data_IF_747135578149
#
_entry.id   IF_747135578149
#
_cell.length_a   1.000
_cell.length_b   1.000
_cell.length_c   1.000
_cell.angle_alpha   90.00
_cell.angle_beta   90.00
_cell.angle_gamma   90.00
#
_symmetry.space_group_name_H-M   'P 1'
#
loop_
_entity.id
_entity.type
_entity.pdbx_description
1 polymer ?
#
# COMPACT_ATOMS: atom_id res chain seq x y z
N UNK A 1 14.70 -5.12 -8.84
CA UNK A 1 14.35 -5.60 -10.51
C UNK A 1 15.55 -6.85 -10.23
N UNK A 2 15.51 -8.05 -9.93
CA UNK A 2 15.93 -8.83 -10.38
C UNK A 2 15.30 -10.47 -9.69
N UNK A 3 14.96 -10.79 -10.45
CA UNK A 3 13.87 -12.02 -10.22
C UNK A 3 15.12 -13.23 -10.20
N UNK A 4 15.58 -13.57 -9.12
CA UNK A 4 15.66 -15.12 -9.48
C UNK A 4 15.15 -16.37 -8.95
N UNK A 5 14.72 -17.12 -9.86
CA UNK A 5 14.28 -18.11 -10.14
C UNK A 5 14.96 -19.54 -9.83
N UNK A 6 15.25 -20.05 -8.36
CA UNK A 6 15.95 -21.43 -8.00
C UNK A 6 14.75 -22.75 -8.84
N UNK A 7 14.94 -22.83 -9.58
CA UNK A 7 14.62 -24.36 -9.70
C UNK A 7 15.46 -25.63 -9.15
N UNK A 8 14.50 -26.56 -8.02
CA UNK A 8 15.08 -27.20 -7.67
C UNK A 8 14.63 -28.27 -8.38
N UNK A 9 15.14 -28.88 -8.82
CA UNK A 9 14.86 -30.15 -9.25
C UNK A 9 15.46 -31.71 -8.56
N UNK A 10 14.00 -31.63 -7.96
CA UNK A 10 14.12 -33.17 -7.30
C UNK A 10 13.86 -34.50 -8.14
N UNK A 11 15.21 -34.67 -8.27
CA UNK A 11 15.69 -36.56 -9.02
C UNK A 11 14.59 -37.13 -8.08
N UNK A 12 13.47 -38.05 -8.32
CA UNK A 12 13.04 -39.25 -8.05
C UNK A 12 14.16 -40.52 -8.70
N UNK A 13 15.02 -40.80 -7.13
CA UNK A 13 15.71 -42.13 -7.23
C UNK A 13 15.04 -43.57 -7.34
N UNK A 14 14.27 -43.82 -8.66
CA UNK A 14 13.97 -45.47 -8.26
C UNK A 14 14.64 -46.09 -8.09
N UNK A 15 14.61 -46.87 -6.65
CA UNK A 15 16.21 -48.29 -7.00
C UNK A 15 15.08 -49.40 -6.93
N UNK A 16 15.21 -49.67 -7.86
CA UNK A 16 14.43 -51.44 -8.81
C UNK A 16 15.68 -52.04 -7.57
N UNK A 17 14.54 -52.74 -7.01
CA UNK A 17 15.35 -54.40 -6.07
C UNK A 17 15.32 -55.14 -7.16
N UNK A 18 16.07 -56.05 -7.58
CA UNK A 18 15.87 -57.17 -8.50
C UNK A 18 16.26 -58.11 -7.71
N UNK A 19 14.72 -58.87 -7.18
CA UNK A 19 15.49 -60.66 -6.68
C UNK A 19 15.41 -61.36 -8.07
N UNK A 20 17.12 -61.76 -8.12
CA UNK A 20 17.42 -63.24 -8.29
C UNK A 20 16.68 -64.41 -7.58
N UNK A 21 15.92 -64.88 -8.76
CA UNK A 21 15.73 -66.22 -8.30
C UNK A 21 16.72 -67.38 -8.93
N UNK A 22 17.11 -68.41 -8.06
CA UNK A 22 18.04 -69.12 -8.10
C UNK A 22 17.03 -70.26 -8.31
N UNK A 23 16.41 -71.23 -9.05
CA UNK A 23 16.62 -72.95 -8.51
C UNK A 23 17.54 -73.31 -9.14
N UNK A 24 17.94 -74.34 -8.61
CA UNK A 24 18.51 -75.56 -9.24
C UNK A 24 18.24 -76.69 -7.98
N UNK A 25 17.67 -77.78 -8.34
CA UNK A 25 17.55 -79.40 -7.47
C UNK A 25 18.41 -80.04 -7.87
N UNK A 26 18.53 -80.87 -7.17
CA UNK A 26 18.82 -82.41 -7.52
C UNK A 26 18.53 -83.71 -6.67
N UNK A 27 17.91 -83.97 -6.53
CA UNK A 27 17.30 -85.32 -5.51
C UNK A 27 18.47 -86.93 -5.75
N UNK A 28 18.79 -87.33 -4.50
CA UNK A 28 19.06 -88.57 -4.42
C UNK A 28 18.89 -88.84 -3.35
N UNK A 29 17.77 -89.82 -3.47
CA UNK A 29 17.87 -90.95 -2.22
C UNK A 29 18.33 -91.60 -1.62
N UNK A 30 18.81 -92.15 -0.18
CA UNK A 30 19.35 -93.23 -0.18
C UNK A 30 19.47 -93.57 1.68
N UNK A 31 18.00 -94.52 1.33
CA UNK A 31 17.65 -95.40 2.16
C UNK A 31 18.78 -95.85 3.40
N UNK A 32 18.68 -95.75 4.91
CA UNK A 32 19.99 -96.80 5.12
C UNK A 32 18.68 -96.54 7.23
N UNK A 33 17.88 -97.89 6.96
CA UNK A 33 17.42 -98.21 8.13
C UNK A 33 18.47 -98.10 9.46
N UNK A 34 18.46 -97.77 10.26
CA UNK A 34 18.83 -97.70 12.09
C UNK A 34 17.60 -97.56 12.81
N UNK A 35 17.03 -97.74 13.78
CA UNK A 35 16.46 -97.93 15.04
C UNK A 35 17.49 -97.46 15.96
N UNK A 36 17.30 -96.17 16.60
CA UNK A 36 17.55 -95.80 17.74
C UNK A 36 16.39 -95.30 18.62
N UNK A 37 16.80 -95.18 20.03
CA UNK A 37 15.51 -95.17 21.00
C UNK A 37 15.44 -93.56 21.13
N UNK A 38 13.98 -93.36 21.01
CA UNK A 38 13.19 -91.70 21.39
C UNK A 38 14.44 -90.84 22.54
N UNK A 39 14.84 -89.93 21.39
CA UNK A 39 14.80 -88.74 22.07
C UNK A 39 13.51 -87.59 21.47
N UNK A 40 12.57 -87.12 22.18
CA UNK A 40 11.72 -86.18 21.92
C UNK A 40 11.99 -85.07 21.01
N UNK A 41 11.95 -84.77 19.84
CA UNK A 41 12.15 -83.60 18.87
C UNK A 41 11.96 -82.68 19.60
N UNK A 42 12.52 -82.22 20.65
CA UNK A 42 12.62 -81.23 21.16
C UNK A 42 12.56 -79.73 20.08
N UNK A 43 11.26 -78.93 20.28
CA UNK A 43 11.13 -77.84 19.33
C UNK A 43 11.80 -76.93 19.55
N UNK A 44 12.80 -76.56 19.06
CA UNK A 44 13.47 -75.25 18.88
C UNK A 44 13.78 -74.08 17.85
N UNK A 45 14.35 -72.95 17.46
CA UNK A 45 13.51 -72.02 17.05
C UNK A 45 12.11 -71.21 17.19
N UNK A 46 12.08 -70.59 15.66
CA UNK A 46 11.20 -70.37 15.21
C UNK A 46 10.18 -71.75 14.61
N UNK A 47 8.59 -71.51 15.51
CA UNK A 47 7.81 -72.26 14.96
C UNK A 47 6.33 -71.71 14.31
N UNK A 48 6.03 -72.18 13.74
CA UNK A 48 4.33 -71.79 13.28
C UNK A 48 3.07 -72.34 14.05
N UNK A 49 2.45 -72.64 14.97
CA UNK A 49 1.14 -73.00 15.54
C UNK A 49 -0.19 -72.46 15.77
N UNK A 50 -1.11 -72.56 15.31
CA UNK A 50 -2.38 -71.89 15.53
C UNK A 50 -2.75 -70.80 14.69
N UNK A 51 -1.65 -70.29 14.08
CA UNK A 51 -1.68 -69.23 12.80
C UNK A 51 -0.46 -68.15 13.27
N UNK A 52 0.25 -68.61 15.25
CA UNK A 52 1.26 -67.79 15.15
C UNK A 52 2.58 -68.32 14.97
N UNK A 53 3.30 -67.26 15.06
CA UNK A 53 4.46 -67.79 15.46
C UNK A 53 5.38 -67.45 16.96
N UNK A 54 6.00 -68.78 17.14
CA UNK A 54 6.72 -68.91 18.44
C UNK A 54 7.93 -69.66 18.44
N UNK A 55 8.84 -68.50 19.48
CA UNK A 55 10.29 -69.23 19.85
C UNK A 55 10.35 -70.32 20.37
N UNK A 56 11.00 -71.13 20.15
CA UNK A 56 11.72 -72.17 21.19
C UNK A 56 12.80 -72.11 21.67
N UNK A 57 12.90 -72.36 23.06
CA UNK A 57 14.23 -72.61 23.45
C UNK A 57 14.49 -73.20 24.61
N UNK A 58 15.28 -74.81 24.01
CA UNK A 58 15.35 -75.80 25.37
C UNK A 58 13.91 -76.66 25.31
N UNK A 59 13.35 -76.50 24.10
CA UNK A 59 11.94 -77.14 23.90
C UNK A 59 10.82 -76.14 24.88
N UNK A 60 11.39 -75.27 25.50
CA UNK A 60 10.35 -74.80 25.64
C UNK A 60 9.61 -73.30 24.92
N UNK A 61 8.56 -72.56 24.89
CA UNK A 61 8.45 -71.34 24.68
C UNK A 61 9.16 -70.01 25.00
N UNK A 62 9.77 -69.04 24.51
CA UNK A 62 10.19 -68.37 25.17
C UNK A 62 8.93 -67.13 25.35
N UNK A 63 8.75 -66.24 26.30
CA UNK A 63 8.13 -65.19 26.51
C UNK A 63 8.82 -63.58 26.94
N UNK A 64 8.25 -62.86 26.57
CA UNK A 64 9.03 -61.17 26.64
C UNK A 64 9.74 -61.36 25.54
N UNK A 65 11.07 -60.40 25.87
CA UNK A 65 12.13 -59.67 24.95
C UNK A 65 12.78 -60.99 24.77
N UNK A 66 12.55 -61.08 23.07
CA UNK A 66 13.88 -62.24 22.55
C UNK A 66 14.72 -61.34 21.94
N UNK A 67 16.39 -61.53 22.39
CA UNK A 67 17.10 -61.17 21.33
C UNK A 67 18.13 -62.30 20.29
N UNK A 68 18.10 -61.80 19.04
CA UNK A 68 18.60 -62.90 18.36
C UNK A 68 19.77 -62.54 17.13
N UNK A 69 20.33 -62.61 16.79
CA UNK A 69 21.35 -62.15 15.40
C UNK A 69 20.58 -61.17 14.33
N UNK A 70 19.72 -62.14 13.95
CA UNK A 70 19.02 -61.57 13.17
C UNK A 70 18.00 -60.29 13.78
N UNK A 71 17.62 -59.93 14.77
CA UNK A 71 16.62 -59.14 15.13
C UNK A 71 16.72 -59.25 16.96
N UNK A 72 15.82 -58.24 17.28
CA UNK A 72 14.79 -58.23 18.45
C UNK A 72 13.52 -58.24 18.41
N UNK A 73 12.47 -58.87 19.33
CA UNK A 73 11.32 -59.59 19.36
C UNK A 73 10.87 -59.65 20.31
N UNK A 74 9.63 -59.34 20.23
CA UNK A 74 8.63 -59.27 21.65
C UNK A 74 7.65 -60.60 21.94
N UNK A 75 7.74 -61.84 22.39
CA UNK A 75 6.63 -62.67 22.41
C UNK A 75 5.45 -62.27 24.10
N UNK A 76 4.39 -62.64 23.63
CA UNK A 76 3.23 -62.20 24.67
C UNK A 76 3.77 -63.52 25.95
N UNK A 77 3.52 -62.16 26.70
CA UNK A 77 4.47 -62.76 28.46
C UNK A 77 3.10 -63.72 28.73
N UNK A 78 2.06 -63.97 28.56
CA UNK A 78 0.65 -65.44 28.77
C UNK A 78 0.80 -66.65 27.57
N UNK A 79 1.00 -66.01 26.54
CA UNK A 79 0.56 -67.09 25.24
C UNK A 79 2.27 -67.50 24.67
N UNK A 80 3.06 -66.99 24.91
CA UNK A 80 4.18 -66.79 24.12
C UNK A 80 4.35 -66.11 22.31
N UNK A 81 2.98 -65.54 22.36
CA UNK A 81 2.80 -66.01 20.42
C UNK A 81 3.59 -64.09 20.54
N UNK A 82 4.37 -64.59 18.97
CA UNK A 82 5.10 -63.16 18.57
C UNK A 82 4.52 -62.01 18.10
N UNK A 83 4.73 -60.60 18.89
CA UNK A 83 3.81 -59.96 18.94
C UNK A 83 4.14 -58.79 17.82
N UNK A 84 3.43 -57.87 16.65
CA UNK A 84 3.87 -56.98 15.80
C UNK A 84 3.01 -55.69 15.84
N UNK A 85 3.12 -55.08 15.40
CA UNK A 85 2.59 -53.73 15.51
C UNK A 85 3.22 -52.68 16.69
N UNK A 86 2.54 -51.64 17.60
CA UNK A 86 3.04 -51.10 18.60
C UNK A 86 2.54 -51.55 19.42
N UNK A 87 4.06 -51.99 20.24
CA UNK A 87 3.77 -52.30 22.04
C UNK A 87 4.07 -51.54 22.69
N UNK A 88 2.90 -51.27 23.76
CA UNK A 88 3.41 -50.70 25.60
C UNK A 88 3.85 -51.89 26.44
N UNK A 89 5.23 -51.47 26.69
CA UNK A 89 5.61 -52.40 27.92
C UNK A 89 6.34 -51.63 28.67
N UNK A 90 5.70 -51.44 29.83
CA UNK A 90 5.47 -50.68 31.42
C UNK A 90 5.68 -48.71 30.84
N UNK A 91 4.41 -48.49 30.14
CA UNK A 91 4.49 -47.44 29.73
C UNK A 91 5.53 -46.29 28.08
N UNK A 92 6.42 -47.80 28.58
CA UNK A 92 7.07 -47.51 26.89
C UNK A 92 6.90 -47.75 25.70
N UNK A 93 6.88 -46.72 24.45
CA UNK A 93 6.82 -47.73 23.04
C UNK A 93 7.16 -47.85 22.23
N UNK A 94 7.22 -48.99 21.66
CA UNK A 94 8.18 -49.48 20.71
C UNK A 94 7.00 -50.25 19.37
N UNK A 95 7.69 -50.41 18.52
CA UNK A 95 7.13 -50.80 16.99
C UNK A 95 7.75 -52.31 16.40
N UNK A 96 7.10 -52.81 16.61
CA UNK A 96 7.33 -54.25 15.80
C UNK A 96 6.68 -54.46 14.44
N UNK A 97 7.63 -54.78 13.53
CA UNK A 97 7.42 -54.48 12.12
C UNK A 97 6.42 -56.09 12.11
N UNK A 98 5.63 -56.21 10.62
CA UNK A 98 5.09 -57.50 9.92
C UNK A 98 6.05 -58.38 10.19
N UNK A 99 7.61 -58.43 10.18
CA UNK A 99 8.45 -59.58 10.43
C UNK A 99 8.36 -60.03 12.45
N UNK A 100 7.96 -59.33 12.95
CA UNK A 100 8.22 -59.46 14.46
C UNK A 100 9.21 -58.80 15.22
N UNK A 101 10.16 -57.86 13.78
CA UNK A 101 11.41 -57.33 14.28
C UNK A 101 10.90 -55.85 15.15
N UNK A 102 11.80 -55.62 15.92
CA UNK A 102 11.48 -54.46 16.32
C UNK A 102 12.02 -53.28 15.32
N UNK A 103 11.91 -52.59 15.33
CA UNK A 103 11.53 -50.78 14.88
C UNK A 103 12.47 -49.83 15.11
N UNK A 104 13.32 -49.43 14.54
CA UNK A 104 14.25 -48.25 14.62
C UNK A 104 14.37 -46.95 13.27
N UNK A 105 14.72 -45.76 13.59
CA UNK A 105 14.82 -44.62 13.05
C UNK A 105 13.36 -44.12 12.79
N UNK A 106 13.26 -43.43 11.39
CA UNK A 106 12.14 -43.12 11.42
C UNK A 106 11.01 -44.19 10.65
N UNK A 107 10.15 -44.05 10.94
CA UNK A 107 8.92 -45.07 10.61
C UNK A 107 7.70 -44.61 10.29
N UNK A 108 7.02 -44.80 8.73
CA UNK A 108 5.54 -44.21 8.39
C UNK A 108 4.61 -45.28 8.33
N UNK A 109 3.52 -44.55 9.20
CA UNK A 109 2.68 -45.58 9.04
C UNK A 109 1.26 -44.68 8.76
N UNK A 110 0.37 -44.37 9.76
CA UNK A 110 -0.81 -43.24 9.64
C UNK A 110 0.13 -41.83 9.51
N UNK A 111 1.38 -41.76 10.18
CA UNK A 111 2.11 -40.45 10.51
C UNK A 111 3.65 -40.73 10.40
N UNK A 112 4.12 -40.06 11.08
CA UNK A 112 5.63 -40.14 11.03
C UNK A 112 5.89 -40.28 12.20
N UNK A 113 6.75 -41.44 12.50
CA UNK A 113 7.17 -41.72 13.69
C UNK A 113 9.07 -41.96 13.85
N UNK A 114 9.10 -41.61 15.37
CA UNK A 114 10.78 -41.61 15.52
C UNK A 114 11.03 -42.81 16.55
N UNK A 115 11.47 -44.04 16.15
CA UNK A 115 12.32 -44.49 17.31
C UNK A 115 13.23 -44.84 17.33
N UNK A 116 14.63 -44.66 18.34
CA UNK A 116 15.61 -44.13 18.86
C UNK A 116 16.47 -45.54 18.17
N UNK A 117 17.58 -45.04 17.84
CA UNK A 117 18.57 -46.05 17.38
C UNK A 117 18.72 -47.03 18.15
N UNK A 118 19.13 -47.04 19.41
CA UNK A 118 19.77 -47.69 20.04
C UNK A 118 18.79 -48.61 21.02
N UNK A 119 17.89 -48.09 21.48
CA UNK A 119 17.08 -48.60 22.34
C UNK A 119 15.24 -49.33 21.70
N UNK A 120 15.22 -48.51 20.36
CA UNK A 120 14.01 -48.61 19.65
C UNK A 120 12.61 -47.98 20.25
N UNK A 121 12.76 -47.47 21.07
CA UNK A 121 11.89 -46.88 22.10
C UNK A 121 11.18 -45.44 20.97
N UNK A 122 9.67 -45.34 21.33
CA UNK A 122 9.01 -44.55 20.58
C UNK A 122 9.31 -42.48 21.06
N UNK A 123 10.19 -42.07 20.45
CA UNK A 123 10.68 -40.74 21.14
C UNK A 123 9.59 -39.34 20.97
N UNK A 124 9.55 -38.79 21.73
CA UNK A 124 8.02 -37.55 22.08
C UNK A 124 8.87 -36.38 22.42
N UNK A 125 8.34 -35.28 21.86
CA UNK A 125 9.03 -33.97 22.05
C UNK A 125 9.87 -33.59 20.97
N UNK A 126 10.71 -31.94 21.28
CA UNK A 126 11.61 -31.66 20.56
C UNK A 126 12.90 -32.81 20.36
N UNK A 127 13.72 -32.98 19.04
CA UNK A 127 14.09 -33.88 18.65
C UNK A 127 15.13 -33.46 17.74
N UNK A 128 16.80 -33.97 18.27
CA UNK A 128 17.32 -33.80 16.89
C UNK A 128 18.24 -34.95 16.50
N UNK A 129 17.68 -34.98 15.26
CA UNK A 129 17.99 -36.06 14.21
C UNK A 129 18.62 -36.05 13.03
N UNK A 130 19.76 -36.14 12.92
CA UNK A 130 20.96 -36.21 11.92
C UNK A 130 21.02 -34.43 11.54
N UNK A 131 21.33 -33.77 12.40
CA UNK A 131 21.58 -32.01 12.75
C UNK A 131 19.97 -31.57 12.36
N UNK A 132 19.36 -31.53 12.39
CA UNK A 132 17.91 -31.49 12.25
C UNK A 132 17.07 -31.36 13.33
N UNK A 133 16.43 -30.24 13.90
CA UNK A 133 15.21 -30.55 14.72
C UNK A 133 13.69 -30.67 14.47
N UNK A 134 13.01 -31.70 14.80
CA UNK A 134 11.61 -32.48 15.10
C UNK A 134 10.93 -32.29 16.13
N UNK A 135 10.03 -31.70 16.08
CA UNK A 135 8.82 -32.20 17.38
C UNK A 135 7.76 -33.49 17.10
N UNK A 136 8.20 -34.20 18.10
CA UNK A 136 7.14 -35.01 18.44
C UNK A 136 5.95 -35.19 19.08
N UNK A 137 4.62 -35.05 18.23
CA UNK A 137 3.57 -34.67 19.86
C UNK A 137 3.47 -35.81 20.69
N UNK A 138 2.86 -35.87 21.89
CA UNK A 138 2.87 -37.06 23.07
C UNK A 138 2.55 -37.96 22.86
N UNK A 139 1.91 -38.59 21.44
CA UNK A 139 1.79 -39.70 20.77
C UNK A 139 2.44 -40.05 19.55
N UNK A 140 3.71 -39.28 19.92
CA UNK A 140 4.71 -39.78 19.04
C UNK A 140 5.06 -39.38 17.63
N UNK A 141 3.72 -38.57 17.08
CA UNK A 141 3.18 -38.10 15.65
C UNK A 141 4.46 -37.62 15.34
N UNK A 142 5.16 -36.88 14.11
CA UNK A 142 5.67 -35.87 13.87
C UNK A 142 4.76 -34.97 13.46
N UNK A 143 5.12 -33.66 13.60
CA UNK A 143 4.28 -32.28 13.62
C UNK A 143 4.84 -31.58 12.30
N UNK A 144 4.05 -31.86 11.47
CA UNK A 144 4.67 -31.38 10.13
C UNK A 144 3.87 -29.82 9.44
N UNK A 145 4.16 -28.59 8.72
CA UNK A 145 3.51 -27.79 7.80
C UNK A 145 2.35 -27.46 9.19
N UNK A 146 2.73 -27.30 10.22
CA UNK A 146 2.05 -26.74 11.75
C UNK A 146 3.22 -25.95 12.93
N UNK A 147 2.09 -25.26 13.50
CA UNK A 147 2.62 -24.77 14.46
C UNK A 147 2.37 -25.18 15.60
N UNK A 148 3.82 -25.13 16.86
CA UNK A 148 3.42 -25.71 17.84
C UNK A 148 3.76 -24.65 18.86
N UNK A 149 2.79 -25.27 20.42
CA UNK A 149 2.80 -23.97 20.98
C UNK A 149 3.75 -24.62 22.28
N UNK A 150 5.11 -24.60 22.83
CA UNK A 150 5.69 -24.60 23.88
C UNK A 150 5.58 -23.72 25.17
N UNK A 151 5.66 -23.84 26.13
CA UNK A 151 5.87 -22.93 27.58
C UNK A 151 6.46 -21.51 27.12
N UNK A 152 7.45 -21.83 26.42
CA UNK A 152 8.09 -20.35 26.50
C UNK A 152 7.76 -19.74 25.02
N UNK A 153 7.19 -19.92 23.86
CA UNK A 153 6.34 -19.47 23.10
C UNK A 153 6.12 -20.43 21.89
N UNK A 154 5.89 -19.83 20.28
CA UNK A 154 5.22 -20.80 19.21
C UNK A 154 6.59 -21.00 18.07
N UNK A 155 6.44 -21.89 17.95
CA UNK A 155 7.44 -22.71 17.00
C UNK A 155 6.56 -22.89 15.72
N UNK A 156 7.17 -23.04 14.63
CA UNK A 156 6.20 -23.75 13.25
C UNK A 156 7.71 -24.77 13.13
N UNK A 157 7.15 -26.34 12.68
CA UNK A 157 7.73 -27.08 11.83
C UNK A 157 7.13 -27.33 10.41
N UNK A 158 8.33 -26.89 9.55
CA UNK A 158 7.92 -26.91 8.23
C UNK A 158 7.24 -28.68 7.47
N UNK A 159 7.11 -28.22 6.51
CA UNK A 159 7.05 -29.31 5.28
C UNK A 159 8.48 -30.47 5.44
N UNK A 160 7.74 -31.53 5.91
CA UNK A 160 9.15 -32.76 6.67
C UNK A 160 9.39 -32.68 8.00
N UNK A 161 8.51 -31.88 8.73
CA UNK A 161 9.16 -31.82 10.25
C UNK A 161 9.84 -31.04 10.52
N UNK A 162 10.58 -30.40 9.93
CA UNK A 162 11.91 -29.68 10.12
C UNK A 162 11.87 -28.22 10.63
N UNK A 163 12.01 -28.01 11.86
CA UNK A 163 11.73 -26.61 13.03
C UNK A 163 12.84 -25.80 11.59
N UNK A 164 11.79 -24.68 11.80
CA UNK A 164 11.89 -23.35 11.02
C UNK A 164 12.50 -22.29 11.66
N UNK A 165 13.48 -21.28 10.85
CA UNK A 165 14.22 -20.20 11.27
C UNK A 165 13.84 -19.03 10.51
N UNK A 166 14.23 -18.07 11.01
CA UNK A 166 13.79 -16.94 9.95
C UNK A 166 12.70 -16.31 9.16
N UNK A 167 12.77 -15.74 8.13
CA UNK A 167 11.31 -15.37 7.53
C UNK A 167 10.86 -16.76 7.14
N UNK A 168 9.67 -16.33 7.87
CA UNK A 168 8.31 -17.35 7.07
C UNK A 168 7.24 -16.78 6.78
N UNK A 169 7.34 -17.09 5.36
CA UNK A 169 5.32 -17.02 4.42
C UNK A 169 5.00 -17.41 5.01
N UNK A 170 3.20 -17.80 5.48
CA UNK A 170 1.84 -18.08 5.72
C UNK A 170 1.52 -17.56 4.78
N UNK A 171 0.01 -18.14 4.12
CA UNK A 171 -1.27 -18.13 3.67
C UNK A 171 -1.71 -16.83 4.26
N UNK A 172 -1.64 -16.60 5.51
CA UNK A 172 -2.00 -14.97 6.49
C UNK A 172 -0.92 -14.03 6.83
N UNK A 173 0.24 -14.32 6.04
CA UNK A 173 1.12 -13.11 6.12
C UNK A 173 2.63 -13.66 6.65
N UNK A 174 3.32 -12.73 6.78
CA UNK A 174 4.83 -12.86 7.28
C UNK A 174 5.10 -13.17 8.72
N UNK A 175 6.01 -13.97 9.12
CA UNK A 175 6.17 -14.33 10.56
C UNK A 175 7.63 -14.30 10.26
N UNK A 176 8.47 -13.81 11.72
CA UNK A 176 9.70 -13.90 11.54
C UNK A 176 10.11 -15.15 13.14
N UNK A 177 10.69 -16.14 12.57
CA UNK A 177 11.32 -16.89 13.79
C UNK A 177 13.10 -16.51 14.52
N UNK A 178 13.00 -16.19 15.36
CA UNK A 178 14.44 -16.70 16.18
C UNK A 178 15.63 -17.32 15.15
N UNK A 179 16.49 -16.47 14.93
CA UNK A 179 17.74 -17.78 14.10
C UNK A 179 18.26 -18.41 15.01
N UNK A 180 17.96 -18.31 16.12
CA UNK A 180 19.15 -19.44 17.28
C UNK A 180 17.42 -20.11 17.90
N UNK A 181 16.74 -19.83 18.11
CA UNK A 181 15.46 -20.97 19.03
C UNK A 181 14.78 -21.15 18.01
N UNK A 182 14.11 -20.36 17.29
CA UNK A 182 13.36 -21.10 16.02
C UNK A 182 12.17 -20.63 16.68
N UNK A 183 12.04 -19.88 17.86
CA UNK A 183 10.92 -19.35 18.47
C UNK A 183 10.08 -18.15 17.95
N UNK A 184 9.23 -18.12 17.77
CA UNK A 184 7.97 -16.36 16.68
C UNK A 184 8.33 -15.39 17.28
N UNK A 185 8.93 -14.14 16.84
CA UNK A 185 8.93 -13.21 17.14
C UNK A 185 7.57 -12.01 17.42
N UNK A 186 7.05 -11.18 18.18
CA UNK A 186 6.16 -10.60 18.29
C UNK A 186 6.65 -9.19 18.81
N UNK A 187 6.34 -8.43 18.93
CA UNK A 187 6.37 -6.69 19.06
C UNK A 187 7.74 -5.60 18.02
N UNK A 188 8.09 -5.29 18.51
CA UNK A 188 9.16 -4.36 17.52
C UNK A 188 10.36 -5.31 17.58
N UNK A 189 11.26 -5.46 16.50
CA UNK A 189 12.25 -6.43 16.06
C UNK A 189 13.40 -5.37 15.17
N UNK A 190 14.16 -5.78 15.36
CA UNK A 190 15.49 -5.49 14.57
C UNK A 190 16.26 -6.53 13.47
N UNK A 191 15.66 -6.58 12.43
CA UNK A 191 16.38 -7.21 11.88
C UNK A 191 16.88 -7.29 10.14
N UNK A 192 18.42 -7.94 10.17
CA UNK A 192 19.36 -6.83 9.22
C UNK A 192 19.06 -5.39 8.85
N UNK A 193 19.22 -4.80 10.17
CA UNK A 193 19.54 -3.32 10.10
C UNK A 193 18.45 -2.51 10.08
N UNK A 194 16.96 -2.96 9.79
CA UNK A 194 15.62 -2.48 9.65
C UNK A 194 14.65 -3.06 11.13
N UNK A 195 14.01 -2.30 11.12
CA UNK A 195 12.94 -2.40 12.39
C UNK A 195 11.74 -2.17 11.49
N UNK A 196 11.22 -3.73 11.87
CA UNK A 196 10.18 -4.73 11.81
C UNK A 196 9.07 -4.76 13.14
N UNK A 197 7.52 -4.69 12.94
CA UNK A 197 6.65 -4.95 13.85
C UNK A 197 5.62 -6.07 13.81
N UNK A 198 5.53 -6.53 14.94
CA UNK A 198 4.86 -8.15 14.72
C UNK A 198 4.00 -7.61 15.31
N UNK A 199 2.40 -8.15 15.31
CA UNK A 199 1.25 -8.36 16.29
C UNK A 199 1.72 -9.65 17.21
N UNK A 200 0.68 -9.44 18.22
CA UNK A 200 0.28 -10.47 19.49
C UNK A 200 0.79 -12.02 18.89
N UNK A 201 0.34 -12.08 17.60
CA UNK A 201 0.04 -13.11 17.08
C UNK A 201 1.05 -13.77 16.08
N UNK A 202 1.72 -12.91 15.75
CA UNK A 202 3.11 -12.75 15.09
C UNK A 202 3.35 -12.46 13.68
N UNK A 203 2.04 -12.00 13.16
CA UNK A 203 2.45 -11.38 12.19
C UNK A 203 2.69 -9.83 12.08
N UNK A 204 3.53 -10.08 11.10
CA UNK A 204 4.00 -8.69 10.35
C UNK A 204 2.68 -7.76 10.06
N UNK A 205 3.43 -6.33 10.88
CA UNK A 205 2.68 -5.23 9.81
C UNK A 205 3.11 -4.68 8.94
N UNK A 206 2.83 -4.54 7.63
CA UNK A 206 3.26 -4.04 6.45
C UNK A 206 1.92 -3.06 5.72
N UNK A 207 2.57 -1.78 5.04
CA UNK A 207 1.71 -1.00 4.69
C UNK A 207 0.95 -0.08 5.18
N UNK A 208 1.20 -0.60 6.86
CA UNK A 208 0.23 0.43 7.49
C UNK A 208 0.90 1.29 8.13
N UNK A 209 -0.21 1.97 8.79
CA UNK A 209 0.06 3.00 10.06
C UNK A 209 -0.38 2.08 11.43
N UNK A 210 0.75 2.65 12.61
CA UNK A 210 0.39 1.91 14.05
C UNK A 210 1.18 3.23 14.72
N UNK A 211 -0.23 2.87 15.88
CA UNK A 211 -0.08 4.39 16.81
C UNK A 211 0.65 3.63 18.48
N UNK A 212 1.92 4.30 18.39
CA UNK A 212 2.79 3.61 19.83
C UNK A 212 2.53 5.09 20.44
N UNK A 213 2.48 4.95 21.63
CA UNK A 213 2.89 6.32 22.31
C UNK A 213 2.18 7.73 22.28
N UNK A 214 1.30 8.13 21.46
CA UNK A 214 0.94 9.09 20.72
C UNK A 214 1.37 9.06 19.58
N UNK A 215 2.58 8.26 19.44
CA UNK A 215 3.47 8.76 18.25
C UNK A 215 2.43 7.97 17.01
N UNK A 216 2.67 8.13 15.64
CA UNK A 216 2.29 7.91 14.44
C UNK A 216 3.48 6.90 13.66
N UNK A 217 3.48 5.42 13.23
CA UNK A 217 4.66 5.24 12.89
C UNK A 217 4.09 4.63 11.29
N UNK A 218 4.76 4.19 10.13
CA UNK A 218 4.44 3.38 9.05
C UNK A 218 5.25 2.70 8.58
N UNK A 219 5.06 1.54 8.52
CA UNK A 219 5.62 0.05 8.13
C UNK A 219 5.08 -0.44 6.45
N UNK A 220 6.50 0.24 6.02
CA UNK A 220 6.13 0.23 4.56
C UNK A 220 5.77 -1.29 3.70
N UNK A 221 5.58 -1.23 2.57
CA UNK A 221 5.74 -2.94 1.77
C UNK A 221 6.63 -3.37 1.85
N UNK A 222 6.38 -4.40 2.33
CA UNK A 222 7.48 -5.68 3.45
C UNK A 222 7.80 -5.36 4.36
N UNK A 223 7.24 -4.36 5.34
CA UNK A 223 7.11 -4.38 6.43
C UNK A 223 8.20 -3.72 7.28
N UNK A 224 9.54 -3.16 6.78
CA UNK A 224 10.31 -2.09 6.95
C UNK A 224 9.51 -1.06 7.30
N UNK A 225 10.06 -0.60 8.80
CA UNK A 225 9.41 1.17 9.48
C UNK A 225 10.28 2.20 8.28
N UNK A 226 9.25 3.07 8.21
CA UNK A 226 9.29 4.25 7.25
C UNK A 226 10.43 5.36 8.27
N UNK A 227 11.54 5.65 7.72
CA UNK A 227 12.33 6.92 8.55
C UNK A 227 13.13 7.66 7.46
N UNK A 228 13.75 8.45 8.39
CA UNK A 228 14.33 9.65 7.54
C UNK A 228 14.06 10.21 6.35
N UNK A 229 12.49 10.40 6.04
CA UNK A 229 12.49 10.85 4.74
C UNK A 229 10.79 11.01 4.57
N UNK A 230 10.80 11.25 3.07
CA UNK A 230 8.99 11.25 2.85
C UNK A 230 8.62 9.77 2.58
N UNK A 231 7.48 9.13 2.80
CA UNK A 231 6.50 8.29 2.27
C UNK A 231 5.31 8.61 1.88
N UNK A 232 4.83 7.59 0.70
CA UNK A 232 3.99 7.67 0.23
C UNK A 232 2.77 6.78 0.66
N UNK A 233 1.80 6.82 0.39
CA UNK A 233 0.47 6.28 1.43
C UNK A 233 -0.44 6.92 0.62
N UNK A 234 -0.72 5.77 -0.46
CA UNK A 234 -1.95 5.74 -1.65
C UNK A 234 -1.44 6.73 -2.59
N UNK A 235 -1.95 8.43 -2.23
CA UNK A 235 -1.73 9.07 -2.88
C UNK A 235 -1.42 10.69 -2.09
N UNK A 236 -0.98 10.28 -1.07
CA UNK A 236 -0.42 11.30 0.07
C UNK A 236 1.07 11.08 0.82
N UNK A 237 1.42 11.88 0.38
CA UNK A 237 3.12 12.13 1.20
C UNK A 237 2.71 13.26 2.99
N UNK A 238 3.42 11.77 3.19
CA UNK A 238 3.93 12.04 4.80
C UNK A 238 5.25 12.39 5.34
N UNK A 239 5.81 12.47 6.08
CA UNK A 239 7.53 12.88 6.38
C UNK A 239 7.70 11.99 7.68
N UNK A 240 8.49 11.05 7.67
CA UNK A 240 9.01 10.53 8.84
C UNK A 240 10.38 11.31 9.55
N UNK A 241 10.43 11.41 10.98
CA UNK A 241 12.26 11.62 11.26
C UNK A 241 13.10 10.40 11.28
N UNK A 242 13.87 10.77 12.17
CA UNK A 242 15.31 9.23 12.34
C UNK A 242 14.40 8.44 12.98
N UNK A 243 13.62 9.04 13.74
CA UNK A 243 13.15 7.61 15.05
C UNK A 243 11.78 6.73 14.65
N UNK A 244 11.62 7.23 13.09
CA UNK A 244 10.33 6.78 12.08
C UNK A 244 9.24 7.73 12.60
N UNK A 245 9.03 8.90 13.33
CA UNK A 245 7.76 9.59 13.75
C UNK A 245 7.06 9.84 13.11
N UNK A 246 6.36 9.89 12.21
CA UNK A 246 5.12 10.77 11.68
C UNK A 246 5.15 12.52 11.97
N UNK A 247 5.86 13.36 10.93
CA UNK A 247 5.77 15.04 11.28
C UNK A 247 4.98 15.96 10.89
N UNK A 248 4.22 16.42 11.51
CA UNK A 248 3.45 17.50 11.34
C UNK A 248 3.64 19.03 11.50
N UNK A 249 3.19 20.13 10.61
CA UNK A 249 3.48 21.65 11.20
C UNK A 249 4.28 21.66 10.16
N UNK A 250 4.96 22.92 10.02
CA UNK A 250 6.00 23.27 9.31
C UNK A 250 7.12 22.69 9.18
N UNK A 251 7.83 22.09 8.25
CA UNK A 251 9.23 21.07 8.45
C UNK A 251 10.05 21.97 7.09
N UNK A 252 10.88 22.15 8.19
CA UNK A 252 12.02 22.40 6.91
C UNK A 252 13.46 21.43 6.29
N UNK A 253 13.51 21.33 5.39
CA UNK A 253 14.57 20.42 4.62
C UNK A 253 15.21 21.34 4.00
N UNK A 254 16.55 21.24 4.65
CA UNK A 254 17.49 21.92 3.15
C UNK A 254 17.17 23.32 2.86
N UNK A 255 16.10 24.28 3.76
CA UNK A 255 16.11 25.67 3.37
C UNK A 255 14.49 25.56 2.32
N UNK A 256 14.00 24.32 2.06
CA UNK A 256 12.92 24.56 1.61
C UNK A 256 11.71 23.95 2.74
N UNK A 257 10.68 24.90 2.73
CA UNK A 257 9.62 24.48 3.53
C UNK A 257 8.23 23.83 3.14
N UNK A 258 8.00 22.96 3.87
CA UNK A 258 6.42 21.99 3.22
C UNK A 258 5.85 22.32 4.97
N UNK A 259 4.61 22.01 4.89
CA UNK A 259 3.91 22.17 5.91
C UNK A 259 3.27 20.98 5.71
N UNK A 260 2.94 20.32 7.09
CA UNK A 260 2.04 18.60 7.21
C UNK A 260 1.09 18.93 7.93
N UNK A 261 -0.63 18.31 7.62
CA UNK A 261 -1.22 19.18 8.18
C UNK A 261 -1.37 18.13 9.89
N UNK A 262 -2.58 18.42 10.44
CA UNK A 262 -2.46 17.33 11.71
C UNK A 262 -2.49 16.31 11.92
N UNK A 263 -2.88 15.83 10.43
CA UNK A 263 -3.06 14.17 10.47
C UNK A 263 -1.32 13.54 9.26
N UNK A 264 -1.02 14.67 9.52
CA UNK A 264 0.70 14.37 8.83
C UNK A 264 0.73 14.54 7.06
N UNK A 265 -0.31 14.83 6.60
CA UNK A 265 -0.38 14.88 5.21
C UNK A 265 0.26 15.82 4.70
N UNK A 266 1.07 15.77 4.08
CA UNK A 266 1.57 17.01 2.99
C UNK A 266 0.67 17.87 2.59
N UNK A 267 0.40 19.03 2.91
CA UNK A 267 -0.06 20.37 1.99
C UNK A 267 0.24 20.05 0.62
N UNK A 268 -0.49 20.53 -0.68
CA UNK A 268 -0.12 20.21 -1.84
C UNK A 268 -0.93 21.60 -2.45
N UNK A 269 -0.39 22.25 -3.94
CA UNK A 269 -1.18 23.17 -4.50
C UNK A 269 -2.16 23.83 -4.23
N UNK A 270 -1.81 24.61 -2.67
CA UNK A 270 -3.46 25.22 -1.69
C UNK A 270 -2.75 26.35 -1.13
N UNK A 271 -3.60 27.23 -0.75
CA UNK A 271 -3.59 27.80 0.05
C UNK A 271 -3.63 27.82 1.91
N UNK A 272 -2.83 28.43 2.71
CA UNK A 272 -2.92 27.73 3.73
C UNK A 272 -3.27 28.88 4.64
N UNK A 273 -4.28 28.97 5.76
CA UNK A 273 -4.31 29.92 6.64
C UNK A 273 -4.02 29.46 8.07
N UNK A 274 -2.56 30.10 8.66
CA UNK A 274 -2.26 30.15 10.00
C UNK A 274 -1.72 31.12 10.34
N UNK A 275 -2.17 30.62 11.93
CA UNK A 275 -2.17 32.00 12.65
C UNK A 275 -2.44 33.41 12.42
N UNK A 276 -3.49 33.64 10.99
CA UNK A 276 -4.54 34.88 10.65
C UNK A 276 -4.05 35.26 9.67
N UNK A 277 -2.82 34.53 8.83
CA UNK A 277 -1.45 34.77 7.92
C UNK A 277 -1.52 33.71 6.95
N UNK A 278 -1.63 33.74 5.59
CA UNK A 278 -1.71 33.48 4.45
C UNK A 278 -0.56 33.01 3.47
N UNK A 279 -0.53 32.00 3.57
CA UNK A 279 1.00 31.28 3.07
C UNK A 279 0.21 30.35 1.59
N UNK A 280 1.30 29.84 0.52
CA UNK A 280 1.05 28.80 -0.50
C UNK A 280 1.92 28.41 -0.24
N UNK A 281 1.64 26.72 -0.82
CA UNK A 281 2.74 25.65 -1.14
C UNK A 281 2.67 25.27 -2.99
N UNK A 282 2.88 24.88 -3.17
CA UNK A 282 2.78 24.20 -5.01
C UNK A 282 2.45 23.07 -4.60
N UNK A 283 2.48 22.63 -5.88
CA UNK A 283 2.09 21.04 -6.21
C UNK A 283 2.90 20.42 -5.82
N UNK A 284 4.39 20.13 -5.81
CA UNK A 284 5.41 19.82 -5.16
C UNK A 284 5.61 20.07 -3.05
N UNK A 285 4.49 20.63 -3.04
CA UNK A 285 4.70 20.56 -1.14
C UNK A 285 5.13 21.40 -1.07
N UNK A 286 5.92 22.69 -2.02
CA UNK A 286 7.01 23.91 -1.29
C UNK A 286 6.34 25.15 -1.08
N UNK A 287 6.52 25.31 -0.27
CA UNK A 287 6.66 26.83 0.09
C UNK A 287 7.01 28.18 -0.92
N UNK A 288 6.08 28.83 -1.24
CA UNK A 288 6.68 30.05 -2.23
C UNK A 288 6.99 31.23 -1.35
N UNK A 289 8.08 31.90 -1.92
CA UNK A 289 8.61 33.36 -1.68
C UNK A 289 8.82 34.29 -2.78
N UNK A 290 8.76 35.37 -2.63
CA UNK A 290 8.58 36.38 -3.66
C UNK A 290 7.10 36.70 -4.67
N UNK A 291 7.69 36.98 -5.69
CA UNK A 291 6.60 36.88 -6.39
C UNK A 291 5.70 35.53 -7.26
N UNK A 292 5.22 35.42 -7.18
CA UNK A 292 4.17 34.27 -7.53
C UNK A 292 2.78 34.67 -8.38
N UNK A 293 2.92 33.83 -9.46
CA UNK A 293 1.30 33.74 -10.04
C UNK A 293 0.37 32.73 -9.56
N UNK A 294 -0.43 32.83 -9.13
CA UNK A 294 -1.46 32.13 -8.44
C UNK A 294 -2.78 31.78 -9.17
N UNK A 295 -3.58 30.77 -10.16
CA UNK A 295 -4.52 30.99 -10.41
C UNK A 295 -4.55 32.06 -11.96
N UNK A 296 -3.61 33.10 -12.14
CA UNK A 296 -4.05 34.05 -12.80
C UNK A 296 -3.42 35.22 -12.11
N UNK A 297 -3.69 35.09 -11.15
CA UNK A 297 -3.44 36.67 -10.30
C UNK A 297 -2.19 36.63 -9.99
N UNK A 298 -1.12 37.77 -9.45
CA UNK A 298 0.27 37.72 -8.58
C UNK A 298 0.01 37.97 -7.11
N UNK A 299 0.66 37.20 -6.40
CA UNK A 299 0.70 37.55 -5.28
C UNK A 299 2.36 37.82 -5.02
N UNK A 300 2.69 38.31 -3.54
CA UNK A 300 3.50 38.39 -3.17
C UNK A 300 3.76 37.77 -2.10
N UNK A 301 5.14 37.03 -1.57
CA UNK A 301 5.00 36.04 -0.45
C UNK A 301 6.62 36.91 0.12
N UNK A 302 6.24 37.49 1.58
CA UNK A 302 7.68 37.73 2.02
C UNK A 302 8.33 36.52 2.64
N UNK A 303 9.93 36.52 2.28
CA UNK A 303 11.15 35.29 2.92
C UNK A 303 10.45 34.37 3.62
N UNK A 304 9.72 34.48 4.82
CA UNK A 304 8.95 33.77 5.56
C UNK A 304 7.77 32.81 5.54
N UNK A 305 7.28 33.15 4.19
CA UNK A 305 6.26 32.66 3.42
C UNK A 305 4.84 33.37 3.41
N UNK A 306 5.06 34.55 4.42
CA UNK A 306 3.44 35.07 4.75
C UNK A 306 3.46 35.90 3.36
N UNK A 307 1.65 35.88 3.04
CA UNK A 307 1.27 36.70 1.84
C UNK A 307 1.43 38.21 2.59
N UNK A 308 1.91 39.25 1.31
CA UNK A 308 1.70 40.54 1.59
C UNK A 308 0.16 40.71 1.23
N UNK A 309 -0.28 42.02 1.98
CA UNK A 309 -1.72 42.61 1.23
C UNK A 309 -1.98 43.75 1.66
N UNK A 310 -2.73 44.86 1.37
CA UNK A 310 -3.02 46.35 0.89
C UNK A 310 -1.85 47.32 1.60
N UNK A 311 -0.64 46.23 0.79
CA UNK A 311 0.41 47.44 1.02
C UNK A 311 1.13 47.09 -0.46
N UNK A 312 2.34 47.89 -0.91
CA UNK A 312 3.11 48.45 -2.06
C UNK A 312 4.15 47.93 -2.16
N UNK A 313 4.45 46.74 -3.40
CA UNK A 313 5.60 45.88 -3.37
C UNK A 313 6.31 46.25 -4.63
N UNK A 314 7.53 47.03 -4.96
CA UNK A 314 8.49 46.90 -5.87
C UNK A 314 7.26 48.44 -6.65
N UNK A 315 6.30 49.06 -6.45
CA UNK A 315 5.74 49.83 -6.43
C UNK A 315 4.46 49.50 -7.36
N UNK A 316 3.78 48.36 -7.48
CA UNK A 316 3.00 47.26 -6.96
C UNK A 316 1.73 47.06 -6.10
N UNK A 317 0.35 47.72 -5.91
CA UNK A 317 -0.03 47.50 -5.56
C UNK A 317 -1.45 46.45 -5.34
N UNK A 318 -0.96 45.76 -4.25
CA UNK A 318 -1.37 44.39 -3.19
C UNK A 318 -2.67 45.42 -2.75
N UNK A 319 -4.14 44.31 -3.29
CA UNK A 319 -5.38 44.85 -2.42
C UNK A 319 -5.37 43.97 -1.41
N UNK A 320 -6.72 44.25 -0.55
CA UNK A 320 -6.89 43.43 0.59
C UNK A 320 -6.78 41.34 0.70
N UNK A 321 -6.91 40.95 -0.55
CA UNK A 321 -6.72 39.33 -1.16
C UNK A 321 -5.55 39.33 -0.93
N UNK A 322 -4.37 39.90 -1.13
CA UNK A 322 -3.03 40.00 -1.42
C UNK A 322 -2.74 39.65 -2.99
N UNK A 323 -3.93 39.81 -3.78
CA UNK A 323 -3.73 40.10 -5.46
C UNK A 323 -3.44 40.89 -6.05
N UNK A 324 -2.50 41.21 -6.70
CA UNK A 324 -2.06 42.20 -7.92
C UNK A 324 -2.29 41.66 -9.07
N UNK A 325 -3.06 42.54 -9.63
CA UNK A 325 -3.43 42.08 -11.45
C UNK A 325 -3.38 43.20 -12.00
N UNK A 326 -2.23 43.23 -12.60
CA UNK A 326 -1.74 43.99 -13.97
C UNK A 326 -3.05 44.66 -14.95
N UNK A 327 -4.04 43.49 -15.28
CA UNK A 327 -4.78 43.54 -16.24
C UNK A 327 -5.82 45.07 -15.25
N UNK A 328 -6.58 44.42 -14.49
CA UNK A 328 -7.86 45.22 -13.55
C UNK A 328 -7.22 46.93 -12.89
N UNK A 329 -5.95 46.77 -12.73
CA UNK A 329 -5.50 48.42 -12.64
C UNK A 329 -5.30 49.01 -13.85
N UNK A 330 -5.11 48.78 -14.62
CA UNK A 330 -5.01 49.08 -15.78
C UNK A 330 -6.48 49.28 -16.65
N UNK A 331 -7.40 48.55 -16.63
CA UNK A 331 -8.82 48.72 -16.85
C UNK A 331 -9.15 50.01 -15.97
N UNK A 332 -9.59 50.04 -14.75
CA UNK A 332 -9.40 51.17 -14.00
C UNK A 332 -8.91 52.15 -14.14
N UNK A 333 -7.89 52.42 -14.33
CA UNK A 333 -6.87 53.68 -15.10
C UNK A 333 -7.50 53.85 -16.36
N UNK A 334 -8.23 52.92 -17.43
CA UNK A 334 -8.55 53.48 -18.58
C UNK A 334 -10.26 54.24 -18.06
N UNK A 335 -10.78 53.29 -17.26
CA UNK A 335 -12.34 53.82 -16.76
C UNK A 335 -12.36 55.54 -15.99
N UNK A 336 -10.93 55.66 -15.09
CA UNK A 336 -10.81 56.69 -14.96
C UNK A 336 -10.34 58.07 -15.95
N UNK A 337 -9.78 57.42 -16.48
CA UNK A 337 -9.76 58.22 -18.28
C UNK A 337 -10.76 58.63 -18.63
N UNK A 338 -12.00 57.96 -19.14
CA UNK A 338 -12.93 58.04 -19.45
C UNK A 338 -14.07 59.17 -18.33
N UNK A 339 -13.95 58.76 -17.10
CA UNK A 339 -14.83 59.78 -15.94
C UNK A 339 -14.22 61.11 -16.47
N UNK A 340 -12.76 61.20 -16.49
CA UNK A 340 -11.87 62.78 -16.57
C UNK A 340 -12.46 63.06 -17.75
N UNK A 341 -12.69 62.54 -18.92
CA UNK A 341 -12.82 63.24 -19.88
C UNK A 341 -14.14 63.83 -20.16
N UNK A 342 -15.70 63.11 -19.67
CA UNK A 342 -16.75 62.65 -19.56
C UNK A 342 -17.26 63.30 -18.76
N UNK A 343 -16.99 63.29 -17.16
CA UNK A 343 -18.17 63.84 -16.54
C UNK A 343 -18.04 63.05 -15.56
N UNK A 344 -18.70 62.80 -14.12
CA UNK A 344 -18.83 62.12 -13.16
C UNK A 344 -20.09 61.30 -13.24
N UNK A 345 -20.77 61.30 -14.00
CA UNK A 345 -21.81 60.39 -14.30
C UNK A 345 -22.03 59.44 -15.18
N UNK A 346 -22.99 58.42 -15.22
CA UNK A 346 -23.16 57.69 -15.71
C UNK A 346 -23.38 57.72 -17.00
N UNK A 347 -24.39 58.40 -17.44
CA UNK A 347 -24.92 59.00 -18.69
C UNK A 347 -24.05 59.57 -19.50
N UNK A 348 -23.10 60.97 -19.21
CA UNK A 348 -22.50 61.71 -20.11
C UNK A 348 -21.04 60.45 -20.41
N UNK A 349 -20.39 59.57 -19.62
CA UNK A 349 -19.78 58.32 -19.52
C UNK A 349 -19.97 57.24 -20.43
N UNK A 350 -21.29 57.28 -20.81
CA UNK A 350 -21.82 56.41 -22.11
C UNK A 350 -22.11 56.89 -23.13
N UNK A 351 -22.23 58.23 -22.80
CA UNK A 351 -22.36 58.92 -24.37
C UNK A 351 -20.73 59.07 -24.79
N UNK A 352 -20.53 59.43 -23.94
CA UNK A 352 -18.58 59.29 -24.66
C UNK A 352 -18.13 58.52 -25.03
N UNK A 353 -18.13 57.17 -24.46
CA UNK A 353 -18.14 56.02 -25.29
C UNK A 353 -18.69 55.85 -26.58
N UNK A 354 -20.06 55.76 -26.41
CA UNK A 354 -20.54 55.68 -28.15
C UNK A 354 -20.16 57.19 -28.96
N UNK A 355 -20.15 58.33 -28.84
CA UNK A 355 -19.83 59.28 -29.46
C UNK A 355 -17.83 59.51 -29.92
N UNK A 356 -17.08 59.15 -28.64
CA UNK A 356 -15.57 58.97 -29.04
C UNK A 356 -14.96 57.63 -29.41
N UNK A 357 -15.65 56.35 -29.75
CA UNK A 357 -15.12 55.58 -30.18
C UNK A 357 -15.83 54.76 -31.58
N UNK A 358 -15.13 53.79 -31.98
CA UNK A 358 -15.93 52.96 -33.26
C UNK A 358 -15.60 51.76 -32.99
N UNK A 359 -16.21 50.97 -33.42
CA UNK A 359 -16.61 49.91 -33.90
C UNK A 359 -15.16 49.45 -34.61
N UNK A 360 -14.70 48.31 -34.81
CA UNK A 360 -13.97 47.40 -35.29
C UNK A 360 -13.62 46.14 -34.69
N UNK A 361 -13.46 44.98 -35.55
CA UNK A 361 -13.23 43.94 -35.00
C UNK A 361 -11.92 43.60 -34.57
N UNK A 362 -11.70 42.88 -33.37
CA UNK A 362 -10.96 42.69 -32.76
C UNK A 362 -10.42 41.36 -32.25
N UNK A 363 -8.93 41.18 -32.82
CA UNK A 363 -8.61 39.82 -33.09
C UNK A 363 -7.18 39.60 -32.06
N UNK A 364 -6.80 40.33 -30.62
CA UNK A 364 -5.65 40.31 -30.65
C UNK A 364 -5.75 39.48 -29.23
N UNK A 365 -5.35 38.27 -29.19
CA UNK A 365 -4.62 37.88 -27.67
C UNK A 365 -4.83 38.38 -26.76
N UNK A 366 -5.61 38.18 -25.44
CA UNK A 366 -5.04 38.66 -24.06
C UNK A 366 -3.86 38.05 -23.71
N UNK A 367 -3.30 38.87 -23.30
CA UNK A 367 -1.74 38.97 -22.68
C UNK A 367 -1.77 38.56 -21.46
N UNK A 368 -0.86 37.74 -20.80
CA UNK A 368 -0.95 37.15 -19.25
C UNK A 368 -1.04 38.56 -18.04
N UNK A 369 -1.91 37.97 -17.19
CA UNK A 369 -2.37 38.85 -16.20
C UNK A 369 -3.38 39.75 -15.89
N UNK A 370 -4.12 39.41 -17.40
CA UNK A 370 -5.30 40.19 -17.68
C UNK A 370 -6.54 39.41 -18.27
N UNK A 371 -7.54 39.49 -18.09
CA UNK A 371 -9.09 38.99 -18.32
C UNK A 371 -8.96 39.58 -19.76
N UNK A 372 -9.92 38.78 -20.23
CA UNK A 372 -10.42 39.12 -21.84
C UNK A 372 -11.16 40.82 -21.45
N UNK A 373 -11.66 41.20 -20.25
CA UNK A 373 -12.86 42.03 -20.02
C UNK A 373 -11.63 43.09 -19.90
N UNK A 374 -11.04 43.67 -19.25
CA UNK A 374 -9.74 44.08 -18.52
C UNK A 374 -9.05 44.36 -19.97
N UNK A 375 -8.59 43.35 -20.42
CA UNK A 375 -7.79 43.55 -21.99
C UNK A 375 -8.66 44.58 -22.70
N UNK A 376 -9.49 43.94 -22.77
CA UNK A 376 -10.74 45.08 -24.07
C UNK A 376 -10.75 46.34 -23.82
N UNK A 377 -11.12 46.35 -22.54
CA UNK A 377 -11.08 47.80 -21.62
C UNK A 377 -10.04 48.77 -21.99
N UNK A 378 -8.97 48.03 -21.66
CA UNK A 378 -7.49 48.93 -21.86
C UNK A 378 -7.26 49.24 -23.47
N UNK A 379 -7.60 48.29 -24.33
CA UNK A 379 -7.37 48.81 -25.86
C UNK A 379 -8.41 49.69 -26.40
N UNK A 380 -9.27 49.56 -25.52
CA UNK A 380 -11.23 50.41 -26.44
C UNK A 380 -10.80 51.61 -25.72
N UNK A 381 -10.00 51.89 -24.74
CA UNK A 381 -10.01 53.60 -23.80
C UNK A 381 -8.29 53.40 -24.67
N UNK A 382 -7.67 53.41 -25.23
CA UNK A 382 -5.88 53.70 -25.53
C UNK A 382 -6.23 53.59 -27.17
N UNK A 383 -7.13 52.88 -27.84
CA UNK A 383 -7.29 52.73 -29.45
C UNK A 383 -8.35 53.79 -29.43
N UNK A 384 -9.42 53.95 -29.33
CA UNK A 384 -10.73 54.66 -29.89
C UNK A 384 -11.57 53.40 -30.27
N UNK A 385 -10.86 52.43 -30.85
CA UNK A 385 -11.78 51.38 -31.33
C UNK A 385 -11.49 49.77 -30.86
N UNK A 386 -12.75 49.49 -31.27
CA UNK A 386 -12.77 47.92 -30.69
C UNK A 386 -14.30 47.00 -30.92
N UNK A 387 -14.31 46.05 -30.61
CA UNK A 387 -15.60 44.74 -30.71
C UNK A 387 -16.71 45.59 -29.78
N UNK A 388 -17.84 44.92 -30.20
CA UNK A 388 -19.03 45.09 -28.96
C UNK A 388 -18.42 44.60 -27.33
N UNK A 389 -17.53 43.60 -27.36
CA UNK A 389 -17.23 43.37 -26.23
C UNK A 389 -16.44 43.98 -25.39
N UNK A 390 -15.42 45.00 -26.52
CA UNK A 390 -14.69 45.79 -26.19
C UNK A 390 -15.73 47.58 -25.22
N UNK A 391 -16.66 47.52 -26.53
CA UNK A 391 -17.71 48.80 -25.84
C UNK A 391 -18.26 48.30 -24.57
N UNK A 392 -18.46 47.35 -24.15
CA UNK A 392 -19.39 46.43 -22.93
C UNK A 392 -17.86 46.85 -21.95
N UNK A 393 -16.80 46.24 -22.13
CA UNK A 393 -15.96 46.27 -21.02
C UNK A 393 -15.55 47.32 -20.31
N UNK A 394 -15.27 48.13 -21.92
CA UNK A 394 -14.92 49.85 -21.10
C UNK A 394 -16.18 50.75 -20.30
N UNK A 395 -17.19 50.39 -20.80
CA UNK A 395 -18.37 51.05 -20.08
C UNK A 395 -18.85 50.44 -19.00
N UNK A 396 -18.99 49.13 -18.60
CA UNK A 396 -19.09 48.40 -17.64
C UNK A 396 -17.25 48.39 -16.45
N UNK A 397 -16.31 48.85 -16.62
CA UNK A 397 -15.39 49.32 -16.12
C UNK A 397 -15.07 50.53 -15.42
N UNK A 398 -16.00 51.78 -16.11
CA UNK A 398 -16.32 53.05 -16.07
C UNK A 398 -17.38 53.10 -14.83
N UNK A 399 -18.73 52.23 -15.22
CA UNK A 399 -19.68 52.22 -14.00
C UNK A 399 -19.58 51.58 -12.67
N UNK A 400 -18.29 50.42 -13.03
CA UNK A 400 -17.89 50.05 -11.27
C UNK A 400 -17.02 51.48 -11.17
N UNK A 401 -16.64 51.94 -11.72
CA UNK A 401 -15.63 52.93 -10.61
C UNK A 401 -16.27 54.35 -10.40
N UNK A 402 -17.85 54.39 -11.09
CA UNK A 402 -18.83 55.41 -10.58
C UNK A 402 -19.58 54.74 -9.44
N UNK A 403 -19.33 53.57 -9.00
CA UNK A 403 -19.64 52.75 -7.77
C UNK A 403 -20.90 52.21 -8.31
N UNK A 404 -21.08 51.84 -9.49
CA UNK A 404 -22.31 50.90 -9.91
C UNK A 404 -22.02 49.60 -9.45
N UNK A 405 -22.80 48.42 -9.30
CA UNK A 405 -22.44 47.00 -9.41
C UNK A 405 -23.37 46.82 -10.77
N UNK A 406 -22.08 46.88 -11.80
CA UNK A 406 -22.06 46.92 -13.08
C UNK A 406 -21.44 45.14 -13.81
N UNK A 407 -22.47 44.21 -14.22
CA UNK A 407 -22.25 43.39 -14.69
C UNK A 407 -21.92 43.43 -16.46
N UNK A 408 -20.17 42.73 -16.89
CA UNK A 408 -19.81 42.66 -17.99
C UNK A 408 -20.68 41.53 -18.74
N UNK A 409 -21.21 41.46 -19.82
CA UNK A 409 -21.99 40.44 -20.15
C UNK A 409 -21.18 39.96 -21.40
N UNK A 410 -20.84 38.65 -22.19
CA UNK A 410 -20.81 38.01 -23.57
C UNK A 410 -21.89 36.80 -23.74
N UNK A 411 -22.46 36.82 -24.73
CA UNK A 411 -23.26 36.05 -24.94
C UNK A 411 -23.82 36.67 -26.34
N UNK A 412 -24.97 35.97 -26.45
CA UNK A 412 -25.77 36.10 -27.85
C UNK A 412 -26.89 36.76 -28.15
N UNK A 413 -27.28 37.89 -29.27
CA UNK A 413 -28.29 38.83 -29.45
C UNK A 413 -28.44 38.06 -30.58
N UNK A 414 -29.65 38.51 -31.48
CA UNK A 414 -30.10 38.72 -32.70
C UNK A 414 -29.93 39.95 -33.09
N UNK A 415 -28.98 39.90 -34.36
CA UNK A 415 -28.44 40.75 -35.38
C UNK A 415 -29.92 41.90 -36.02
N UNK A 416 -29.57 42.69 -36.66
CA UNK A 416 -30.56 43.56 -37.73
C UNK A 416 -31.19 42.13 -38.70
N UNK A 417 -30.36 41.53 -39.11
CA UNK A 417 -30.62 39.89 -39.80
C UNK A 417 -31.63 39.21 -39.51
N UNK A 418 -31.67 38.99 -38.37
CA UNK A 418 -32.35 38.00 -37.36
C UNK A 418 -31.33 36.72 -37.12
N UNK A 419 -30.40 36.58 -37.34
CA UNK A 419 -29.45 35.47 -37.08
C UNK A 419 -28.98 35.86 -35.74
N UNK A 420 -28.80 34.62 -35.32
CA UNK A 420 -27.41 35.07 -33.65
C UNK A 420 -26.40 35.30 -33.59
N UNK A 421 -25.96 36.09 -32.98
CA UNK A 421 -24.22 36.81 -33.05
C UNK A 421 -24.11 37.04 -31.78
N UNK A 422 -22.65 36.35 -31.73
CA UNK A 422 -21.68 36.80 -30.27
C UNK A 422 -21.75 38.38 -30.42
N UNK A 423 -21.89 38.67 -28.59
CA UNK A 423 -22.36 39.70 -28.73
C UNK A 423 -21.90 40.50 -27.04
N UNK A 424 -21.29 41.16 -26.86
CA UNK A 424 -21.30 42.00 -25.62
C UNK A 424 -21.82 43.44 -25.12
N UNK A 425 -22.46 43.42 -23.65
CA UNK A 425 -23.65 44.46 -23.09
C UNK A 425 -23.15 44.19 -21.37
N UNK A 426 -23.47 46.01 -20.69
CA UNK A 426 -23.54 45.79 -19.31
C UNK A 426 -24.96 45.74 -18.74
N UNK A 427 -25.41 44.91 -17.99
CA UNK A 427 -26.19 45.04 -16.77
C UNK A 427 -26.21 45.49 -15.24
N UNK A 428 -27.17 46.54 -14.95
CA UNK A 428 -26.88 47.58 -13.80
C UNK A 428 -28.66 47.50 -13.43
N UNK A 429 -28.29 46.66 -12.18
CA UNK A 429 -29.32 46.78 -11.23
C UNK A 429 -30.80 45.89 -12.28
N UNK A 430 -30.52 44.93 -13.39
CA UNK A 430 -31.70 43.87 -14.02
C UNK A 430 -31.89 45.45 -15.45
N UNK A 431 -31.31 46.14 -16.25
CA UNK A 431 -31.43 46.90 -16.77
C UNK A 431 -30.07 47.29 -17.78
N UNK A 432 -30.39 47.14 -19.19
CA UNK A 432 -29.32 47.20 -20.19
C UNK A 432 -28.73 48.60 -20.41
N UNK A 433 -27.19 48.08 -20.76
CA UNK A 433 -26.26 49.21 -21.50
C UNK A 433 -26.15 48.55 -22.65
N UNK A 434 -26.18 48.99 -23.67
CA UNK A 434 -25.12 49.25 -25.05
C UNK A 434 -24.83 49.98 -26.06
N UNK A 435 -23.78 50.24 -25.59
CA UNK A 435 -23.26 51.20 -26.08
C UNK A 435 -22.56 51.20 -27.47
N UNK A 436 -22.62 49.48 -27.73
CA UNK A 436 -21.92 49.22 -29.20
C UNK A 436 -23.26 49.17 -30.03
N UNK A 437 -24.53 48.27 -29.74
CA UNK A 437 -25.83 48.93 -30.47
C UNK A 437 -26.06 50.35 -30.74
N UNK A 438 -26.18 51.25 -29.79
CA UNK A 438 -26.43 52.55 -30.11
C UNK A 438 -25.97 53.24 -30.94
N UNK A 439 -24.04 53.06 -30.88
CA UNK A 439 -23.38 52.97 -32.08
C UNK A 439 -23.97 52.78 -33.10
N UNK A 440 -23.84 51.99 -33.24
CA UNK A 440 -24.52 50.81 -34.99
C UNK A 440 -25.81 51.65 -35.37
N UNK A 441 -26.87 51.59 -34.36
CA UNK A 441 -27.97 51.33 -35.29
C UNK A 441 -28.71 53.12 -34.86
N UNK A 442 -27.57 53.44 -33.76
CA UNK A 442 -28.70 54.65 -33.06
C UNK A 442 -29.98 54.79 -32.27
N UNK A 443 -30.48 54.11 -31.85
CA UNK A 443 -31.12 53.68 -30.88
C UNK A 443 -30.69 53.92 -29.85
N UNK A 444 -31.69 54.44 -28.82
CA UNK A 444 -31.22 54.61 -27.25
C UNK A 444 -31.29 53.25 -26.61
N UNK A 445 -30.25 52.44 -26.47
CA UNK A 445 -29.99 51.60 -25.61
C UNK A 445 -28.88 51.74 -24.14
N UNK A 446 -29.49 52.86 -23.66
CA UNK A 446 -29.01 53.21 -21.93
C UNK A 446 -30.03 53.22 -20.97
N UNK A 447 -29.83 51.75 -20.65
CA UNK A 447 -31.05 51.80 -19.33
C UNK A 447 -31.80 50.64 -19.50
N UNK A 448 -31.77 50.03 -20.67
CA UNK A 448 -33.09 49.90 -21.94
C UNK A 448 -33.69 48.22 -20.71
N UNK A 449 -35.16 47.88 -20.70
CA UNK A 449 -35.71 46.67 -20.18
C UNK A 449 -35.32 45.61 -21.07
N UNK A 450 -34.45 44.36 -20.00
CA UNK A 450 -34.32 43.19 -20.47
C UNK A 450 -35.52 42.35 -21.66
N UNK A 451 -36.95 43.09 -21.99
CA UNK A 451 -37.81 42.70 -22.69
C UNK A 451 -36.84 42.81 -23.91
N UNK A 452 -36.46 44.23 -24.49
CA UNK A 452 -36.23 44.43 -25.76
C UNK A 452 -34.62 43.67 -26.30
N UNK A 453 -34.46 42.75 -25.85
CA UNK A 453 -33.05 41.95 -26.59
C UNK A 453 -33.74 40.25 -25.83
N UNK A 454 -33.34 39.97 -27.14
CA UNK A 454 -33.54 38.00 -27.01
C UNK A 454 -32.05 37.40 -26.66
N UNK A 455 -31.43 37.44 -25.88
CA UNK A 455 -29.97 36.87 -25.56
C UNK A 455 -30.36 35.72 -25.06
N UNK A 456 -29.44 34.71 -24.99
CA UNK A 456 -28.84 33.25 -24.45
C UNK A 456 -27.77 33.80 -23.80
N UNK A 457 -27.39 33.42 -22.38
CA UNK A 457 -26.26 33.32 -21.47
C UNK A 457 -25.62 31.95 -21.55
#
# INVERSE_FOLDING_TARGET
MALFLILSMCMLGTATVHATESADGSQTENQSDSQDAGTENQKSGWQVEDGGWYYYADGQRATGWLYLPDGTYYLDESTGAMQTGWLNDDGTWYYLQESGRRAYGWINLDAWYYLDWNTGVMLTGEQEIDGQTYYLDASGRMCEDNWVQREDGWYYYGPGGMKSYGWLLRWDGWYYLDTETGRMMNGAQEIGGQEYRFNASGHMYENQWIQEDGNWYFYNVGGAKAKNGWTLDGQTWYYMDAEGVMQTGWLNLNGTWYYLHSNGAMASATWLQLGGEWYYVTGSGNMVTGWNQINGMWYYMYENGVMAHDTVIDGYELNSSGAWNAGLAAANAAAQGVIALAGNDLYSCYRWIVDNCTYQSFYEETPAGYTWQEWRAVQMFNNRYGDCHSFAALFGYTARALGYDAQIISGYTTSVSGKWVDHGWVEINGAIYDPDLEYELGYNCFGQSPFSYKYYL
#
